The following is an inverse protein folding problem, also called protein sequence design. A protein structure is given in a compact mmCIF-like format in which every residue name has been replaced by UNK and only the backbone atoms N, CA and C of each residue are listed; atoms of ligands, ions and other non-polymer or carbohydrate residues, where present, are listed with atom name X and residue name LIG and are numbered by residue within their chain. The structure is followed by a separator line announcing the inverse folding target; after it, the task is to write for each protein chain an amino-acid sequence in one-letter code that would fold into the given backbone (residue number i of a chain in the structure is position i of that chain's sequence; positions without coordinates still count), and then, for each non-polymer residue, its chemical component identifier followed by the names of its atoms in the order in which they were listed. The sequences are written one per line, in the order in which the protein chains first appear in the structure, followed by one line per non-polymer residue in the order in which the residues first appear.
data_IF_779978665272
#
_entry.id   IF_779978665272
#
_cell.length_a   1.000
_cell.length_b   1.000
_cell.length_c   1.000
_cell.angle_alpha   90.00
_cell.angle_beta   90.00
_cell.angle_gamma   90.00
#
_symmetry.space_group_name_H-M   'P 1'
#
loop_
_entity.id
_entity.type
_entity.pdbx_description
1 polymer ?
#
# COMPACT_ATOMS: atom_id res chain seq x y z
N UNK A 1 -5.32 17.79 -19.68
CA UNK A 1 -6.14 17.61 -17.99
C UNK A 1 -5.67 16.88 -18.05
N UNK A 2 -3.83 17.43 -17.21
CA UNK A 2 -3.00 16.55 -16.35
C UNK A 2 -3.48 16.32 -14.94
N UNK A 3 -4.48 15.67 -14.69
CA UNK A 3 -4.58 15.31 -13.09
C UNK A 3 -3.55 15.19 -12.33
N UNK A 4 -3.21 16.18 -11.14
CA UNK A 4 -1.98 16.05 -10.75
C UNK A 4 -2.59 14.68 -9.91
N UNK A 5 -1.97 13.41 -10.22
CA UNK A 5 -2.56 12.27 -9.44
C UNK A 5 -1.36 12.04 -8.72
N UNK A 6 -1.15 12.64 -7.23
CA UNK A 6 0.19 12.13 -6.31
C UNK A 6 0.19 11.11 -5.85
N UNK A 7 0.90 10.06 -6.42
CA UNK A 7 0.87 9.13 -6.28
C UNK A 7 1.14 8.95 -4.87
N UNK A 8 -0.02 8.46 -4.12
CA UNK A 8 -0.61 7.60 -2.87
C UNK A 8 0.87 7.02 -2.04
N UNK A 9 1.93 7.16 -2.09
CA UNK A 9 3.29 6.49 -1.97
C UNK A 9 2.75 6.11 0.18
N UNK A 10 2.67 4.28 0.23
CA UNK A 10 2.50 3.91 1.32
C UNK A 10 3.00 4.73 2.14
N UNK A 11 2.21 4.66 3.35
CA UNK A 11 2.67 5.18 4.87
C UNK A 11 3.34 4.06 5.33
N UNK A 12 4.48 3.61 5.23
CA UNK A 12 4.92 2.25 6.27
C UNK A 12 5.83 2.59 7.79
N UNK A 13 5.12 1.85 8.39
CA UNK A 13 6.06 2.19 9.87
C UNK A 13 5.98 0.80 10.92
N UNK A 14 6.33 0.90 12.03
CA UNK A 14 6.77 -0.01 12.87
C UNK A 14 6.18 0.39 14.72
N UNK A 15 5.21 -0.62 14.66
CA UNK A 15 4.51 -0.17 16.41
C UNK A 15 4.11 -1.39 16.93
N UNK A 16 4.36 -1.57 18.65
CA UNK A 16 3.97 -2.71 18.83
C UNK A 16 4.43 -4.15 18.70
N UNK A 17 5.62 -3.79 18.06
CA UNK A 17 6.62 -4.93 17.72
C UNK A 17 5.75 -5.84 16.31
N UNK A 18 5.33 -5.25 15.44
CA UNK A 18 4.92 -5.32 13.87
C UNK A 18 5.09 -4.22 12.68
N UNK A 19 5.26 -4.64 11.84
CA UNK A 19 5.17 -3.45 10.68
C UNK A 19 3.39 -3.47 10.25
N UNK A 20 3.59 -1.88 10.24
CA UNK A 20 1.95 -1.16 9.42
C UNK A 20 2.69 -0.72 8.00
N UNK A 21 1.37 -0.65 7.22
CA UNK A 21 1.07 0.09 5.96
C UNK A 21 -0.15 0.89 5.90
N UNK A 22 -0.10 2.15 5.67
CA UNK A 22 -1.21 2.81 4.82
C UNK A 22 -1.57 3.30 3.50
N UNK A 23 -2.52 2.54 2.93
CA UNK A 23 -2.43 2.62 1.49
C UNK A 23 -3.81 2.65 1.24
N UNK A 24 -4.11 3.51 0.35
CA UNK A 24 -5.12 4.21 0.14
C UNK A 24 -6.44 4.96 0.70
N UNK A 25 -5.88 4.92 2.12
CA UNK A 25 -6.85 5.52 3.33
C UNK A 25 -6.49 4.42 4.12
N UNK A 26 -6.81 2.79 4.04
CA UNK A 26 -6.79 1.50 4.28
C UNK A 26 -5.31 1.38 5.33
N UNK A 27 -5.40 0.60 6.68
CA UNK A 27 -3.97 0.47 7.53
C UNK A 27 -4.21 -1.23 7.01
N UNK A 28 -3.14 -1.33 7.00
CA UNK A 28 -3.16 -3.31 7.08
C UNK A 28 -1.51 -3.46 8.06
N UNK A 29 -1.94 -4.35 8.66
CA UNK A 29 -0.62 -4.86 9.79
C UNK A 29 -1.49 -5.02 11.08
N UNK A 30 -0.73 -5.82 12.50
CA UNK A 30 0.84 -5.76 12.38
C UNK A 30 1.02 -6.71 11.31
N UNK A 31 2.60 -6.79 10.99
CA UNK A 31 3.08 -7.62 10.22
C UNK A 31 4.23 -8.06 11.15
N UNK A 32 4.12 -9.03 11.51
CA UNK A 32 6.09 -9.34 12.92
C UNK A 32 6.82 -9.74 11.69
N UNK A 33 6.79 -10.35 10.69
CA UNK A 33 8.23 -10.87 9.61
C UNK A 33 8.15 -9.38 8.97
N UNK A 34 9.40 -8.74 8.95
CA UNK A 34 9.47 -8.04 7.89
C UNK A 34 9.47 -8.54 5.96
N UNK A 35 9.79 -10.12 5.75
CA UNK A 35 9.50 -10.60 4.60
C UNK A 35 7.72 -10.76 4.51
N UNK A 36 7.09 -11.15 5.09
CA UNK A 36 5.65 -10.93 4.79
C UNK A 36 5.00 -9.91 5.12
N UNK A 37 5.29 -8.81 5.46
CA UNK A 37 4.97 -7.43 5.61
C UNK A 37 5.23 -6.59 4.05
N UNK A 38 6.83 -7.15 3.79
CA UNK A 38 7.22 -6.59 2.65
C UNK A 38 6.31 -7.57 1.26
N UNK A 39 5.77 -8.66 1.22
CA UNK A 39 5.13 -9.10 0.65
C UNK A 39 3.81 -8.70 0.26
N UNK A 40 3.41 -8.50 1.40
CA UNK A 40 1.88 -7.78 1.49
C UNK A 40 1.57 -6.25 1.04
N UNK A 41 2.80 -6.07 1.19
CA UNK A 41 3.02 -4.49 0.85
C UNK A 41 3.09 -4.54 -0.89
N UNK A 42 3.95 -5.47 -1.37
CA UNK A 42 4.00 -5.43 -2.90
C UNK A 42 2.32 -5.69 -3.72
N UNK A 43 2.14 -7.10 -3.01
CA UNK A 43 0.39 -7.38 -3.63
C UNK A 43 -0.56 -6.38 -3.29
N UNK A 44 -0.59 -5.40 -2.19
CA UNK A 44 -1.55 -4.33 -2.11
C UNK A 44 -1.49 -3.02 -3.19
N UNK A 45 0.00 -2.73 -3.10
CA UNK A 45 0.34 -1.73 -4.33
C UNK A 45 0.17 -2.50 -5.77
N UNK A 46 0.31 -3.71 -5.79
CA UNK A 46 -0.01 -4.13 -7.43
C UNK A 46 -1.65 -4.03 -7.80
N UNK A 47 -2.20 -4.52 -6.81
CA UNK A 47 -3.73 -4.22 -6.79
C UNK A 47 -4.14 -2.84 -6.86
N UNK A 48 -3.83 -2.13 -6.19
CA UNK A 48 -3.94 -0.62 -6.55
C UNK A 48 -3.49 -0.13 -7.45
N UNK A 49 -2.55 -0.49 -8.16
CA UNK A 49 -2.07 -0.30 -9.51
C UNK A 49 -3.35 -0.10 -10.87
N UNK A 50 -3.86 -2.01 -10.52
CA UNK A 50 -4.41 -2.41 -11.53
C UNK A 50 -5.99 -2.00 -11.37
N UNK A 51 -6.70 -1.74 -10.46
CA UNK A 51 -7.60 -1.18 -10.23
C UNK A 51 -7.72 0.50 -10.52
N UNK A 52 -6.66 1.10 -10.76
CA UNK A 52 -6.46 2.56 -11.19
C UNK A 52 -6.27 2.52 -12.96
N UNK A 53 -5.66 1.31 -13.15
CA UNK A 53 -5.70 1.08 -14.49
C UNK A 53 -7.26 1.23 -15.02
N UNK A 54 -7.89 0.11 -14.30
CA UNK A 54 -9.31 -0.91 -14.40
C UNK A 54 -10.47 0.66 -14.87
N UNK A 55 -10.30 1.40 -14.25
CA UNK A 55 -10.97 2.90 -13.96
C UNK A 55 -10.57 3.62 -14.75
N UNK A 56 -9.32 3.81 -14.95
CA UNK A 56 -9.04 5.11 -16.28
C UNK A 56 -9.26 4.51 -17.56
N UNK A 57 -9.76 3.07 -17.85
CA UNK A 57 -10.52 3.11 -19.42
C UNK A 57 -11.68 3.74 -19.31
#
# INVERSE_FOLDING_TARGET
MRGNYKIHQPLVWFETGGWWFKVLGECFGPYKNPLDARYNLLLIQGLSQQLREAIAQ
#
